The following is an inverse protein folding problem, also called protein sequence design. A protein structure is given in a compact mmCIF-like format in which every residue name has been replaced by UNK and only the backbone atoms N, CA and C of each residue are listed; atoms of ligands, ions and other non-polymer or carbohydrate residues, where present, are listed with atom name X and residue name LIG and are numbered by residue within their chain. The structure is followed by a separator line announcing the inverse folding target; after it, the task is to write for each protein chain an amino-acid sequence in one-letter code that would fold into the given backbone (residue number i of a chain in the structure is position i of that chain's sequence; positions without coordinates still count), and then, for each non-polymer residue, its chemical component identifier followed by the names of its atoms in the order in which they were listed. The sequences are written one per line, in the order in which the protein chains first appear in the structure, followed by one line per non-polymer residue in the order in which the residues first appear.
data_IF_569864594720
#
_entry.id   IF_569864594720
#
_cell.length_a   1.000
_cell.length_b   1.000
_cell.length_c   1.000
_cell.angle_alpha   90.00
_cell.angle_beta   90.00
_cell.angle_gamma   90.00
#
_symmetry.space_group_name_H-M   'P 1'
#
loop_
_entity.id
_entity.type
_entity.pdbx_description
1 polymer ?
#
# COMPACT_ATOMS: atom_id res chain seq x y z
N UNK A 1 12.77 24.59 11.86
CA UNK A 1 13.93 23.80 11.81
C UNK A 1 12.99 22.71 12.60
N UNK A 2 12.08 21.39 11.88
CA UNK A 2 12.07 21.21 10.51
C UNK A 2 10.44 20.35 10.82
N UNK A 3 9.86 21.22 9.96
CA UNK A 3 8.46 20.06 9.63
C UNK A 3 8.54 18.63 8.23
N UNK A 4 9.69 18.28 9.34
CA UNK A 4 9.53 17.03 8.47
C UNK A 4 8.11 16.75 8.14
N UNK A 5 8.14 16.82 6.69
CA UNK A 5 6.78 16.67 5.96
C UNK A 5 6.35 14.97 6.19
N UNK A 6 5.59 14.58 6.81
CA UNK A 6 4.56 13.90 7.33
C UNK A 6 4.14 13.77 6.00
N UNK A 7 4.21 12.66 5.14
CA UNK A 7 3.73 12.10 4.01
C UNK A 7 2.61 11.48 4.38
N UNK A 8 1.52 12.30 3.23
CA UNK A 8 -0.18 12.37 3.34
C UNK A 8 -0.78 11.29 3.72
N UNK A 9 -0.06 10.11 3.43
CA UNK A 9 -1.04 8.63 3.30
C UNK A 9 0.87 8.23 3.59
N UNK A 10 0.53 7.35 4.79
CA UNK A 10 1.94 6.12 5.45
C UNK A 10 1.52 4.93 5.39
N UNK A 11 1.50 3.96 4.82
CA UNK A 11 1.06 2.66 5.00
C UNK A 11 2.61 1.70 5.34
N UNK A 12 2.66 1.03 6.57
CA UNK A 12 3.51 0.13 7.29
C UNK A 12 3.14 -1.18 7.32
N UNK A 13 4.22 -2.03 6.91
CA UNK A 13 3.87 -3.24 6.87
C UNK A 13 2.59 -3.79 6.32
N UNK A 14 1.96 -3.74 5.77
CA UNK A 14 0.46 -4.08 5.64
C UNK A 14 0.44 -5.07 4.98
N UNK A 15 -0.22 -6.07 5.26
CA UNK A 15 -0.25 -7.88 5.06
C UNK A 15 -1.66 -8.30 4.85
N UNK A 16 -2.11 -8.68 3.81
CA UNK A 16 -3.37 -9.48 3.97
C UNK A 16 -3.56 -10.50 2.91
N UNK A 17 -4.76 -10.94 3.94
CA UNK A 17 -4.97 -12.92 3.35
C UNK A 17 -6.53 -12.78 3.46
N UNK A 18 -7.19 -13.80 2.45
CA UNK A 18 -8.51 -14.34 2.27
C UNK A 18 -8.78 -15.55 2.99
N UNK A 19 -8.47 -15.47 4.49
CA UNK A 19 -8.70 -16.73 4.82
C UNK A 19 -9.32 -17.90 4.50
N UNK A 20 -9.19 -19.27 4.55
CA UNK A 20 -8.01 -19.83 4.30
C UNK A 20 -7.02 -20.00 3.87
N UNK A 21 -6.71 -19.19 2.67
CA UNK A 21 -5.87 -19.21 2.18
C UNK A 21 -4.42 -18.30 2.64
N UNK A 22 -3.72 -18.27 1.36
CA UNK A 22 -1.75 -17.66 1.64
C UNK A 22 -2.18 -15.91 1.88
N UNK A 23 -1.37 -15.22 2.34
CA UNK A 23 -1.39 -13.92 2.06
C UNK A 23 -1.33 -13.81 0.83
N UNK A 24 -2.29 -12.43 -0.05
CA UNK A 24 -2.31 -12.22 -1.28
C UNK A 24 -1.03 -11.34 -1.55
N UNK A 25 -0.54 -10.55 -0.54
CA UNK A 25 0.77 -9.73 -0.26
C UNK A 25 1.24 -9.80 1.14
N UNK A 26 2.26 -9.42 1.65
CA UNK A 26 2.70 -9.09 2.70
C UNK A 26 3.75 -8.20 2.81
N UNK A 27 3.92 -7.60 3.68
CA UNK A 27 5.10 -5.95 4.73
C UNK A 27 5.12 -5.22 3.39
N UNK A 28 3.83 -4.51 2.71
CA UNK A 28 3.82 -3.96 2.19
C UNK A 28 3.85 -2.23 2.47
N UNK A 29 5.23 -1.65 2.17
CA UNK A 29 5.34 -0.41 3.27
C UNK A 29 5.64 0.54 1.96
N UNK A 30 5.00 1.90 2.14
CA UNK A 30 5.07 2.92 0.90
C UNK A 30 4.36 4.58 1.85
N UNK A 31 5.03 5.75 1.01
CA UNK A 31 4.07 6.75 1.52
C UNK A 31 4.14 7.68 0.37
N UNK A 32 3.29 8.36 0.61
CA UNK A 32 2.66 9.00 -0.31
C UNK A 32 2.45 10.38 -0.30
N UNK A 33 2.78 11.42 -0.70
CA UNK A 33 2.65 12.90 -0.57
C UNK A 33 1.94 13.79 -1.13
N UNK A 34 0.83 14.99 -0.62
CA UNK A 34 0.32 15.29 -1.32
C UNK A 34 0.54 16.25 -2.80
N UNK A 35 -0.55 15.58 -3.28
CA UNK A 35 -0.50 15.39 -5.01
C UNK A 35 0.01 15.03 -5.70
N UNK A 36 0.94 13.88 -5.07
CA UNK A 36 1.35 12.75 -5.65
C UNK A 36 0.14 11.85 -6.74
N UNK A 37 0.71 11.47 -7.99
CA UNK A 37 0.18 10.79 -8.92
C UNK A 37 1.05 8.99 -8.69
N UNK A 38 0.12 8.20 -8.44
CA UNK A 38 1.43 6.55 -8.06
C UNK A 38 0.28 5.84 -8.87
N UNK A 39 1.23 5.26 -9.64
CA UNK A 39 0.23 3.47 -10.20
C UNK A 39 0.71 2.84 -9.49
N UNK A 40 -0.34 1.97 -9.34
CA UNK A 40 0.27 0.37 -8.72
C UNK A 40 0.42 -0.70 -10.08
N UNK A 41 1.20 -1.29 -10.32
CA UNK A 41 1.73 -1.63 -11.72
C UNK A 41 2.18 -3.36 -10.73
N UNK A 42 1.48 -4.57 -12.16
CA UNK A 42 1.97 -5.83 -11.45
C UNK A 42 1.00 -6.80 -11.83
N UNK A 43 1.25 -8.20 -12.91
CA UNK A 43 0.60 -9.53 -12.58
C UNK A 43 -0.95 -9.64 -12.67
N UNK A 44 -1.76 -9.80 -13.13
CA UNK A 44 -3.19 -10.39 -12.66
C UNK A 44 -2.88 -11.38 -11.27
N UNK A 45 -3.93 -10.82 -10.39
CA UNK A 45 -3.83 -11.62 -8.86
C UNK A 45 -2.87 -11.52 -8.11
N UNK A 46 -1.57 -9.87 -8.32
CA UNK A 46 -1.09 -10.25 -6.88
C UNK A 46 -1.47 -8.76 -6.28
N UNK A 47 -2.77 -8.98 -6.05
CA UNK A 47 -3.36 -7.95 -5.32
C UNK A 47 -3.21 -6.47 -4.88
N UNK A 48 -3.26 -5.62 -6.68
CA UNK A 48 -3.18 -4.58 -6.81
C UNK A 48 -4.38 -3.59 -6.27
N UNK A 49 -5.78 -4.45 -7.00
CA UNK A 49 -7.08 -4.03 -6.26
C UNK A 49 -7.30 -3.75 -4.80
N UNK A 50 -6.77 -4.90 -4.04
CA UNK A 50 -6.65 -5.60 -2.92
C UNK A 50 -6.18 -4.32 -1.50
N UNK A 51 -4.88 -3.84 -3.20
CA UNK A 51 -4.26 -2.50 -1.97
C UNK A 51 -5.25 -1.79 -1.80
N UNK A 52 -5.36 -0.97 -3.13
CA UNK A 52 -6.85 0.01 -3.77
C UNK A 52 -7.68 0.20 -2.86
N UNK A 53 -8.60 -1.14 -2.42
CA UNK A 53 -9.90 -1.38 -1.53
C UNK A 53 -9.06 -0.86 -0.15
N UNK A 54 -8.28 -1.30 0.62
CA UNK A 54 -7.47 -1.20 1.98
C UNK A 54 -7.45 0.62 2.07
N UNK A 55 -6.76 1.19 1.28
CA UNK A 55 -6.25 2.87 1.36
C UNK A 55 -7.94 3.34 1.31
#
# INVERSE_FOLDING_TARGET
MSSSGAGFLRIEQLSKAFAPAPPVFADVSFTLDRGEFVCIIGHSGCGKTTILNIL
#
